data_IF_210613424664
#
_entry.id   IF_210613424664
#
_cell.length_a   1.000
_cell.length_b   1.000
_cell.length_c   1.000
_cell.angle_alpha   90.00
_cell.angle_beta   90.00
_cell.angle_gamma   90.00
#
_symmetry.space_group_name_H-M   'P 1'
#
loop_
_entity.id
_entity.type
_entity.pdbx_description
1 polymer ?
#
# COMPACT_ATOMS: atom_id res chain seq x y z
N UNK A 1 -11.15 -17.39 14.98
CA UNK A 1 -11.44 -17.63 13.00
C UNK A 1 -9.96 -17.01 12.55
N UNK A 2 -9.62 -17.29 12.11
CA UNK A 2 -8.39 -16.65 11.34
C UNK A 2 -8.62 -15.35 10.32
N UNK A 3 -7.30 -14.33 11.20
CA UNK A 3 -7.75 -12.87 10.23
C UNK A 3 -7.21 -13.33 8.36
N UNK A 4 -6.78 -14.26 8.32
CA UNK A 4 -6.45 -14.74 6.94
C UNK A 4 -7.99 -14.84 6.28
N UNK A 5 -8.81 -15.36 6.92
CA UNK A 5 -10.00 -16.12 6.50
C UNK A 5 -11.46 -14.36 6.29
N UNK A 6 -10.83 -13.33 7.00
CA UNK A 6 -10.96 -12.08 6.70
C UNK A 6 -10.30 -11.27 5.70
N UNK A 7 -9.58 -11.42 5.01
CA UNK A 7 -8.67 -11.06 3.91
C UNK A 7 -9.33 -11.83 2.99
N UNK A 8 -10.16 -13.19 2.52
CA UNK A 8 -10.73 -13.27 1.85
C UNK A 8 -11.57 -12.29 0.34
N UNK A 9 -12.40 -11.69 1.19
CA UNK A 9 -13.11 -10.50 0.39
C UNK A 9 -12.11 -9.31 -0.21
N UNK A 10 -10.83 -9.01 0.00
CA UNK A 10 -9.79 -8.32 -0.52
C UNK A 10 -8.77 -9.37 -1.64
N UNK A 11 -9.12 -10.33 -0.96
CA UNK A 11 -8.48 -11.29 -2.30
C UNK A 11 -9.21 -11.67 -3.35
N UNK A 12 -10.47 -11.61 -3.15
CA UNK A 12 -11.37 -11.66 -4.05
C UNK A 12 -11.71 -10.23 -5.23
N UNK A 13 -11.25 -9.10 -4.63
CA UNK A 13 -11.30 -8.03 -5.05
C UNK A 13 -10.38 -7.92 -5.58
N UNK A 14 -9.07 -8.15 -5.11
CA UNK A 14 -7.34 -7.93 -5.90
C UNK A 14 -7.49 -8.75 -6.94
N UNK A 15 -8.28 -9.97 -6.80
CA UNK A 15 -8.53 -10.96 -8.23
C UNK A 15 -9.46 -10.29 -9.33
N UNK A 16 -10.74 -9.51 -9.07
CA UNK A 16 -11.53 -9.40 -9.88
C UNK A 16 -11.63 -7.63 -10.55
N UNK A 17 -10.63 -6.75 -9.83
CA UNK A 17 -10.44 -5.89 -9.79
C UNK A 17 -9.66 -5.07 -10.84
N UNK A 18 -9.38 -4.07 -11.65
CA UNK A 18 -8.88 -3.45 -12.50
C UNK A 18 -7.40 -2.66 -11.66
N UNK A 19 -7.85 -2.43 -10.63
CA UNK A 19 -6.07 -1.92 -10.18
C UNK A 19 -5.88 -2.97 -8.97
N UNK A 20 -4.22 -3.03 -9.04
CA UNK A 20 -3.56 -4.52 -7.94
C UNK A 20 -3.77 -3.91 -6.87
N UNK A 21 -3.90 -4.39 -5.63
CA UNK A 21 -3.33 -3.99 -4.12
C UNK A 21 -2.50 -5.44 -3.65
N UNK A 22 -2.24 -5.21 -2.82
CA UNK A 22 -1.40 -6.32 -1.61
C UNK A 22 -1.76 -5.13 -0.05
N UNK A 23 -1.63 -6.19 0.88
CA UNK A 23 -1.84 -6.04 1.96
C UNK A 23 -0.63 -6.22 2.42
N UNK A 24 0.37 -5.43 3.17
CA UNK A 24 1.32 -5.36 3.26
C UNK A 24 1.51 -5.82 5.16
N UNK A 25 2.11 -7.07 5.40
CA UNK A 25 2.38 -7.31 6.55
C UNK A 25 3.78 -7.27 7.26
N UNK A 26 4.55 -6.41 6.61
CA UNK A 26 5.86 -6.07 7.27
C UNK A 26 6.52 -5.24 6.00
N UNK A 27 7.20 -3.77 6.74
CA UNK A 27 7.75 -3.11 6.04
C UNK A 27 9.53 -3.03 6.41
N UNK A 28 10.21 -2.78 5.77
CA UNK A 28 11.82 -2.51 6.20
C UNK A 28 12.50 -1.12 5.44
N UNK A 29 12.73 -0.53 5.83
CA UNK A 29 13.41 0.81 4.77
C UNK A 29 15.57 -0.18 4.82
N UNK A 30 15.65 0.31 4.04
CA UNK A 30 17.19 -0.24 3.39
C UNK A 30 17.57 1.44 2.82
N UNK A 31 18.29 1.89 4.25
CA UNK A 31 18.56 3.31 4.08
C UNK A 31 19.87 3.93 3.08
N UNK A 32 21.10 2.88 2.81
CA UNK A 32 21.75 2.52 1.94
C UNK A 32 21.55 2.79 0.34
N UNK A 33 20.51 2.23 0.18
CA UNK A 33 20.09 2.03 -1.27
C UNK A 33 18.62 2.89 -1.77
N UNK A 34 18.28 3.12 -0.36
CA UNK A 34 16.59 3.71 -0.87
C UNK A 34 15.53 3.34 -1.28
N UNK A 35 15.57 1.62 -0.68
CA UNK A 35 14.44 0.68 -0.93
C UNK A 35 14.13 0.69 0.27
N UNK A 36 12.53 0.30 0.00
CA UNK A 36 11.74 -0.50 1.14
C UNK A 36 11.40 -2.13 0.57
N UNK A 37 12.05 -3.05 1.60
CA UNK A 37 11.48 -4.64 1.56
C UNK A 37 9.98 -4.66 2.46
N UNK A 38 9.10 -4.64 1.26
CA UNK A 38 7.84 -4.84 1.42
C UNK A 38 7.48 -6.52 1.62
N UNK A 39 7.05 -7.09 2.86
CA UNK A 39 6.05 -8.14 2.88
C UNK A 39 4.56 -8.03 2.82
N UNK A 40 4.40 -8.64 1.60
CA UNK A 40 2.83 -8.90 1.04
C UNK A 40 2.45 -10.06 1.27
N UNK A 41 0.88 -10.00 1.71
CA UNK A 41 0.34 -11.49 2.10
C UNK A 41 -0.37 -11.90 0.76
N UNK A 42 -0.13 -12.98 0.17
CA UNK A 42 -0.59 -13.55 -0.97
C UNK A 42 -2.13 -14.52 -0.65
N UNK A 43 -2.75 -14.83 -1.63
CA UNK A 43 -4.10 -15.60 -1.26
C UNK A 43 -3.23 -17.18 -0.91
N UNK A 44 -2.17 -17.40 -1.47
CA UNK A 44 -1.62 -18.70 -0.81
C UNK A 44 -0.28 -18.69 -0.10
N UNK A 45 0.44 -17.41 -0.47
CA UNK A 45 1.57 -17.73 0.12
C UNK A 45 2.40 -15.86 0.12
N UNK A 46 3.16 -15.60 1.11
CA UNK A 46 3.60 -14.39 1.68
C UNK A 46 4.35 -13.97 0.67
N UNK A 47 4.94 -12.84 -0.08
CA UNK A 47 5.38 -12.38 -1.39
C UNK A 47 6.56 -11.00 -0.82
N UNK A 48 7.83 -11.24 -0.99
CA UNK A 48 8.98 -10.41 -0.63
C UNK A 48 8.71 -9.40 -1.89
N UNK A 49 8.87 -8.07 -1.80
CA UNK A 49 8.73 -7.43 -2.96
C UNK A 49 10.01 -5.87 -2.50
N UNK A 50 11.04 -5.61 -2.94
CA UNK A 50 11.89 -4.60 -3.29
C UNK A 50 10.97 -3.33 -3.94
N UNK A 51 10.94 -2.35 -3.45
CA UNK A 51 10.64 -0.99 -3.86
C UNK A 51 10.97 -0.15 -3.57
N UNK A 52 11.61 0.65 -5.01
CA UNK A 52 12.66 2.13 -4.58
C UNK A 52 11.41 3.23 -4.16
N UNK A 53 12.15 4.30 -2.92
CA UNK A 53 11.41 5.40 -2.34
C UNK A 53 10.76 6.12 -3.93
N UNK A 54 11.58 6.08 -4.78
CA UNK A 54 10.96 7.29 -5.52
C UNK A 54 9.35 6.65 -6.63
N UNK A 55 8.88 5.61 -6.26
CA UNK A 55 8.32 5.18 -6.90
C UNK A 55 7.09 4.77 -5.93
N UNK A 56 7.38 4.86 -4.94
CA UNK A 56 6.26 5.27 -3.62
C UNK A 56 5.52 6.26 -3.62
N UNK A 57 4.54 6.79 -3.69
CA UNK A 57 3.51 7.80 -3.09
C UNK A 57 2.95 7.61 -2.05
N UNK A 58 3.01 8.24 -0.58
CA UNK A 58 1.93 8.19 0.14
C UNK A 58 0.56 8.65 -0.50
N UNK A 59 -0.53 8.02 -0.43
CA UNK A 59 -1.96 8.43 -0.87
C UNK A 59 -3.02 8.83 0.67
N UNK A 60 -3.65 9.64 -0.14
CA UNK A 60 -5.34 9.67 0.71
C UNK A 60 -5.84 8.35 0.76
N UNK A 61 -6.46 8.05 1.66
CA UNK A 61 -7.40 6.98 2.03
C UNK A 61 -8.39 6.95 0.54
N UNK A 62 -9.21 8.28 0.99
CA UNK A 62 -10.13 9.13 -0.29
C UNK A 62 -9.71 9.09 -1.60
N UNK A 63 -8.23 8.97 -2.10
CA UNK A 63 -8.16 9.39 -3.44
C UNK A 63 -8.09 7.41 -3.73
N UNK A 64 -7.54 6.57 -2.76
CA UNK A 64 -7.19 4.77 -3.04
C UNK A 64 -8.85 4.46 -3.10
N UNK A 65 -9.88 5.34 -2.30
CA UNK A 65 -11.53 4.95 -2.16
C UNK A 65 -12.39 5.12 -3.91
N UNK A 66 -11.58 6.26 -4.47
CA UNK A 66 -11.88 6.53 -5.47
C UNK A 66 -11.14 5.61 -6.87
N UNK A 67 -9.90 5.38 -6.71
CA UNK A 67 -9.68 5.10 -7.51
C UNK A 67 -10.28 3.31 -7.83
N UNK A 68 -10.27 2.99 -6.57
CA UNK A 68 -10.91 1.44 -6.23
C UNK A 68 -12.69 1.87 -6.76
N UNK A 69 -12.33 1.89 -8.17
CA UNK A 69 -13.72 2.12 -8.64
C UNK A 69 -14.95 0.50 -8.49
N UNK A 70 -14.76 -0.57 -8.29
CA UNK A 70 -15.27 -1.66 -7.80
C UNK A 70 -14.95 -2.37 -6.36
N UNK A 71 -15.82 -2.11 -5.66
CA UNK A 71 -16.40 -2.05 -4.15
C UNK A 71 -17.29 -3.26 -4.02
N UNK A 72 -16.88 -4.61 -4.09
CA UNK A 72 -17.87 -5.81 -3.72
C UNK A 72 -18.07 -6.20 -2.19
N UNK A 73 -17.02 -5.87 -1.67
CA UNK A 73 -16.85 -5.89 0.27
C UNK A 73 -17.10 -4.63 0.63
N UNK A 74 -16.95 -4.68 2.10
CA UNK A 74 -16.32 -3.87 3.10
C UNK A 74 -15.10 -4.24 3.23
N UNK A 75 -14.30 -2.83 3.67
CA UNK A 75 -12.90 -3.11 3.77
C UNK A 75 -12.85 -4.02 5.61
N UNK A 76 -11.84 -4.80 5.37
CA UNK A 76 -11.71 -5.38 6.63
C UNK A 76 -11.29 -4.12 7.55
N UNK A 77 -11.96 -4.64 8.84
CA UNK A 77 -11.98 -3.30 10.10
C UNK A 77 -10.30 -3.08 10.22
N UNK A 78 -9.34 -3.95 10.24
CA UNK A 78 -7.74 -3.84 10.37
C UNK A 78 -6.97 -3.25 9.35
N UNK A 79 -7.61 -2.69 8.27
CA UNK A 79 -6.68 -1.84 7.18
C UNK A 79 -6.43 -0.97 7.74
N UNK A 80 -5.43 -0.38 8.01
CA UNK A 80 -4.51 1.01 8.16
C UNK A 80 -5.14 2.48 6.94
N UNK A 81 -6.24 2.88 7.33
CA UNK A 81 -6.40 4.04 6.32
C UNK A 81 -5.87 4.90 6.37
N UNK A 82 -4.69 5.42 7.51
CA UNK A 82 -3.95 6.39 7.60
C UNK A 82 -2.77 5.96 6.23
N UNK A 83 -2.15 4.64 6.52
CA UNK A 83 -1.24 3.95 5.76
C UNK A 83 -1.70 3.45 4.45
N UNK A 84 -1.65 4.23 3.50
CA UNK A 84 -1.81 4.22 2.34
C UNK A 84 -0.89 4.46 1.24
N UNK A 85 -0.09 3.32 0.82
CA UNK A 85 0.42 3.88 -0.44
C UNK A 85 0.16 3.13 -2.01
N UNK A 86 0.81 4.11 -3.08
CA UNK A 86 0.56 3.89 -4.50
C UNK A 86 1.94 3.73 -5.24
N UNK A 87 2.17 2.31 -5.35
CA UNK A 87 3.73 2.38 -6.80
C UNK A 87 3.47 2.78 -7.76
N UNK A 88 4.00 3.39 -8.25
CA UNK A 88 3.73 3.89 -9.81
C UNK A 88 4.56 3.35 -10.43
N UNK A 89 5.37 2.45 -10.37
CA UNK A 89 6.05 1.86 -11.31
C UNK A 89 5.47 0.57 -11.55
N UNK A 90 4.64 -0.31 -10.51
CA UNK A 90 4.23 -1.65 -10.53
C UNK A 90 2.47 -1.02 -10.99
N UNK A 91 1.84 -0.01 -11.06
CA UNK A 91 0.35 0.41 -10.64
C UNK A 91 -0.43 -0.47 -9.75
N UNK A 92 -0.19 -0.34 -8.44
CA UNK A 92 -0.30 -1.28 -7.44
C UNK A 92 -0.48 -0.43 -6.02
N UNK A 93 -1.64 -0.64 -5.64
CA UNK A 93 -1.57 0.26 -3.95
C UNK A 93 -1.29 -1.23 -3.10
N UNK A 94 -0.15 -0.42 -2.18
CA UNK A 94 -0.06 -1.04 -0.34
C UNK A 94 -0.74 -0.66 0.21
N UNK A 95 -1.59 -1.37 1.31
CA UNK A 95 -2.91 -1.42 2.34
C UNK A 95 -2.33 -2.35 3.32
N UNK A 96 -1.69 -1.44 4.64
CA UNK A 96 -0.86 -1.99 5.39
C UNK A 96 -2.29 -2.01 6.73
N UNK A 97 -1.99 -3.25 7.67
CA UNK A 97 -2.76 -3.86 8.78
C UNK A 97 -2.11 -3.19 10.34
N UNK A 98 -3.56 -2.10 10.36
CA UNK A 98 -3.45 -1.13 11.73
C UNK A 98 -3.36 -2.09 13.15
N UNK A 99 -3.38 -3.33 13.17
CA UNK A 99 -3.98 -4.55 14.23
C UNK A 99 -1.99 -5.26 14.22
N UNK A 100 -1.42 -4.55 13.29
CA UNK A 100 0.46 -5.48 13.40
C UNK A 100 1.07 -4.51 14.07
N UNK A 101 2.15 -5.16 14.85
CA UNK A 101 2.59 -4.99 15.74
C UNK A 101 4.20 -3.96 14.67
N UNK A 102 3.71 -2.66 14.50
CA UNK A 102 5.01 -1.87 13.64
C UNK A 102 5.97 -1.98 14.59
N UNK A 103 7.29 -2.05 13.96
CA UNK A 103 8.62 -1.47 14.74
C UNK A 103 8.95 -0.01 14.22
N UNK A 104 8.53 0.77 15.16
CA UNK A 104 8.50 2.15 15.14
C UNK A 104 9.96 2.79 14.64
N UNK A 105 10.83 1.96 14.64
CA UNK A 105 12.66 2.80 14.29
C UNK A 105 12.35 1.76 12.35
N UNK A 106 11.97 1.78 12.04
CA UNK A 106 11.65 1.49 10.39
C UNK A 106 10.84 2.63 10.04
N UNK A 107 9.60 3.14 10.47
CA UNK A 107 8.55 3.56 10.19
C UNK A 107 8.53 4.97 10.19
N UNK A 108 8.75 5.38 11.02
CA UNK A 108 9.01 7.00 11.93
C UNK A 108 10.12 7.48 11.24
N UNK A 109 10.53 7.09 9.95
CA UNK A 109 11.47 8.08 9.23
C UNK A 109 11.77 8.87 8.83
N UNK A 110 12.13 10.14 8.44
CA UNK A 110 11.76 11.35 8.37
C UNK A 110 11.51 11.60 6.62
N UNK A 111 12.30 10.03 5.79
CA UNK A 111 12.65 10.18 4.78
C UNK A 111 10.94 9.24 3.96
N UNK A 112 10.20 9.06 5.15
CA UNK A 112 9.11 8.83 4.67
C UNK A 112 7.58 9.77 5.25
N UNK A 113 8.45 10.69 5.50
CA UNK A 113 7.14 11.64 6.23
C UNK A 113 6.53 12.40 5.02
N UNK A 114 5.15 12.28 4.84
CA UNK A 114 4.20 12.80 3.65
C UNK A 114 5.01 14.75 3.28
N UNK A 115 5.22 15.15 4.82
CA UNK A 115 5.91 17.01 4.26
C UNK A 115 7.30 16.32 3.13
N UNK A 116 7.85 15.29 2.84
CA UNK A 116 9.32 15.25 2.27
C UNK A 116 8.82 14.24 0.88
N UNK A 117 8.01 13.51 0.90
CA UNK A 117 7.51 12.55 -0.39
C UNK A 117 6.55 13.16 -0.89
N UNK A 118 5.53 13.94 -0.53
CA UNK A 118 4.26 14.12 -1.93
C UNK A 118 4.76 15.25 -2.01
N UNK A 119 4.68 15.05 -3.50
CA UNK A 119 4.87 15.88 -4.67
C UNK A 119 3.79 15.65 -5.52
N UNK A 120 2.75 16.68 -5.03
CA UNK A 120 1.21 17.11 -5.59
C UNK A 120 1.50 17.17 -7.18
N UNK A 121 2.27 18.41 -7.79
CA UNK A 121 2.43 18.25 -9.07
C UNK A 121 2.71 17.26 -9.76
N UNK A 122 3.71 15.98 -9.04
CA UNK A 122 4.15 15.16 -9.97
C UNK A 122 2.54 13.83 -10.02
N UNK A 123 2.16 13.89 -9.35
CA UNK A 123 0.51 13.55 -8.87
C UNK A 123 -0.35 13.57 -9.56
N UNK A 124 -0.46 15.19 -10.09
CA UNK A 124 -1.69 15.81 -10.63
C UNK A 124 -1.04 15.04 -12.19
N UNK A 125 0.13 15.45 -12.54
CA UNK A 125 0.81 15.36 -13.95
C UNK A 125 0.45 13.86 -14.29
N UNK A 126 0.93 12.57 -13.38
CA UNK A 126 0.53 10.97 -13.60
C UNK A 126 -0.89 10.69 -13.85
N UNK A 127 -1.79 11.48 -13.49
CA UNK A 127 -3.34 11.56 -13.69
C UNK A 127 -4.17 12.10 -14.86
N UNK A 128 -3.11 13.15 -15.30
CA UNK A 128 -3.70 13.79 -16.70
C UNK A 128 -3.33 12.84 -17.81
N UNK A 129 -3.82 12.36 -18.00
CA UNK A 129 -3.92 11.42 -19.41
C UNK A 129 -4.37 11.91 -20.29
N UNK A 130 -3.52 12.75 -21.51
CA UNK A 130 -3.77 13.33 -22.70
C UNK A 130 -4.60 12.69 -23.97
#
# INVERSE_FOLDING_TARGET
MHKFMQLTPFFIEKMMGWQRKQFVVKMELLPESKQLKIKCLGHDQQIDKIVELENLVPVTWEDYFQASKRRLFAIPPFVDVDMVYYNQSQDEFYLFDNTGKWDSEGIEHPVLSLAQNFNEKKWFDSVRII
#
